data_IF_983185901647
#
_entry.id   IF_983185901647
#
_cell.length_a   1.000
_cell.length_b   1.000
_cell.length_c   1.000
_cell.angle_alpha   90.00
_cell.angle_beta   90.00
_cell.angle_gamma   90.00
#
_symmetry.space_group_name_H-M   'P 1'
#
loop_
_entity.id
_entity.type
_entity.pdbx_description
1 polymer ?
#
# COMPACT_ATOMS: atom_id res chain seq x y z
N UNK A 1 0.61 24.37 0.72
CA UNK A 1 -0.07 23.46 -0.08
C UNK A 1 0.74 21.89 0.42
N UNK A 2 -0.56 21.48 1.49
CA UNK A 2 -0.34 20.29 1.78
C UNK A 2 -0.03 19.03 1.04
N UNK A 3 1.07 18.62 0.66
CA UNK A 3 1.54 18.21 -0.40
C UNK A 3 1.18 16.24 -0.14
N UNK A 4 -0.37 15.70 -0.55
CA UNK A 4 -0.91 14.93 -0.07
C UNK A 4 -0.15 13.49 -0.28
N UNK A 5 1.47 13.76 -0.28
CA UNK A 5 2.44 12.36 -0.39
C UNK A 5 2.92 12.40 1.03
N UNK A 6 2.40 13.02 2.22
CA UNK A 6 2.81 13.20 3.82
C UNK A 6 2.17 11.96 4.60
N UNK A 7 1.96 10.70 4.58
CA UNK A 7 1.24 10.08 5.26
C UNK A 7 1.77 9.92 6.66
N UNK A 8 2.63 10.34 6.88
CA UNK A 8 3.44 10.53 8.04
C UNK A 8 3.77 11.92 8.78
N UNK A 9 4.01 11.32 9.82
CA UNK A 9 4.70 13.24 10.89
C UNK A 9 5.42 12.41 12.23
N UNK A 10 6.53 13.07 11.99
CA UNK A 10 7.52 12.58 13.15
C UNK A 10 7.47 13.63 13.90
N UNK A 11 7.57 12.86 15.64
CA UNK A 11 7.52 13.14 17.14
C UNK A 11 8.70 12.99 17.58
N UNK A 12 9.88 13.66 17.92
CA UNK A 12 10.72 13.31 17.81
C UNK A 12 11.43 11.98 17.80
N UNK A 13 11.97 10.77 18.72
CA UNK A 13 12.13 9.58 17.60
C UNK A 13 11.02 8.76 16.95
N UNK A 14 9.88 9.14 17.17
CA UNK A 14 8.53 8.15 16.37
C UNK A 14 8.01 9.25 15.04
N UNK A 15 7.93 8.32 14.21
CA UNK A 15 7.12 8.41 13.19
C UNK A 15 5.32 8.05 13.06
N UNK A 16 4.48 8.74 12.98
CA UNK A 16 2.95 8.53 13.33
C UNK A 16 2.58 8.30 11.89
N UNK A 17 2.23 7.68 11.11
CA UNK A 17 1.09 7.27 10.13
C UNK A 17 -0.36 7.66 10.39
N UNK A 18 0.00 8.25 9.19
CA UNK A 18 -1.82 8.88 9.55
C UNK A 18 -2.90 8.06 8.63
N UNK A 19 -4.49 8.34 9.17
CA UNK A 19 -5.06 7.81 8.67
C UNK A 19 -5.41 7.83 6.93
N UNK A 20 -5.18 7.03 6.04
CA UNK A 20 -5.21 7.13 4.76
C UNK A 20 -6.42 6.45 4.30
N UNK A 21 -6.91 6.08 3.08
CA UNK A 21 -7.76 5.19 2.16
C UNK A 21 -7.91 3.56 2.68
N UNK A 22 -7.07 2.91 3.10
CA UNK A 22 -6.87 1.84 3.72
C UNK A 22 -6.84 1.88 5.24
N UNK A 23 -6.19 2.62 6.03
CA UNK A 23 -5.88 2.72 7.55
C UNK A 23 -6.81 3.24 7.88
N UNK A 24 -7.50 3.02 8.48
CA UNK A 24 -8.58 4.10 8.95
C UNK A 24 -8.09 4.60 10.56
N UNK A 25 -6.95 4.32 10.98
CA UNK A 25 -6.68 4.71 12.73
C UNK A 25 -5.01 5.29 12.06
N UNK A 26 -4.66 6.22 13.00
CA UNK A 26 -2.92 6.37 13.21
C UNK A 26 -2.43 5.46 13.80
N UNK A 27 -1.45 5.35 13.59
CA UNK A 27 -0.48 3.89 13.55
C UNK A 27 1.22 4.49 14.06
N UNK A 28 1.73 3.84 15.11
CA UNK A 28 3.38 4.05 15.16
C UNK A 28 3.45 2.76 15.36
N UNK A 29 4.25 2.52 14.55
CA UNK A 29 5.20 1.25 14.53
C UNK A 29 6.63 1.26 14.57
N UNK A 30 7.24 0.72 15.71
CA UNK A 30 9.02 1.20 16.42
C UNK A 30 9.33 -0.06 17.13
N UNK A 31 10.66 -0.42 16.83
CA UNK A 31 11.57 -1.19 17.77
C UNK A 31 12.21 -0.22 19.00
N UNK A 32 11.02 -0.20 20.07
CA UNK A 32 10.87 0.43 21.56
C UNK A 32 11.91 -0.08 22.23
N UNK A 33 12.42 -1.62 22.00
CA UNK A 33 12.78 -2.34 22.86
C UNK A 33 14.70 -1.32 23.29
N UNK A 34 15.10 -1.62 22.20
CA UNK A 34 16.69 -1.16 21.62
C UNK A 34 16.38 0.86 22.28
N UNK A 35 15.69 1.38 21.95
CA UNK A 35 14.89 2.86 21.78
C UNK A 35 14.82 2.99 23.26
N UNK A 36 14.78 2.28 24.23
CA UNK A 36 14.17 2.49 25.56
C UNK A 36 15.48 1.26 26.62
N UNK A 37 16.66 0.90 26.02
CA UNK A 37 17.32 0.35 26.41
C UNK A 37 17.09 -1.51 27.30
N UNK A 38 16.45 -1.86 26.46
CA UNK A 38 15.99 -2.96 27.01
C UNK A 38 16.04 -3.82 26.11
N UNK A 39 16.12 -5.21 26.78
CA UNK A 39 16.12 -6.67 26.00
C UNK A 39 15.29 -6.83 24.65
N UNK A 40 13.75 -6.39 24.80
CA UNK A 40 13.24 -6.70 24.27
C UNK A 40 11.78 -5.83 24.03
N UNK A 41 11.16 -5.93 22.62
CA UNK A 41 10.00 -4.79 22.49
C UNK A 41 8.66 -5.26 23.39
N UNK A 42 8.58 -7.16 24.48
CA UNK A 42 7.60 -6.94 25.10
C UNK A 42 7.93 -6.28 26.29
N UNK A 43 9.16 -6.16 27.04
CA UNK A 43 9.31 -4.99 28.09
C UNK A 43 9.31 -4.26 27.59
N UNK A 44 9.34 -3.55 26.70
CA UNK A 44 8.96 -2.06 26.30
C UNK A 44 7.64 -1.55 26.37
N UNK A 45 6.88 -2.66 25.53
CA UNK A 45 5.45 -2.29 25.69
C UNK A 45 5.14 -2.41 27.22
N UNK A 46 5.42 -3.32 28.48
CA UNK A 46 5.05 -3.35 29.03
C UNK A 46 5.48 -1.56 29.64
N UNK A 47 6.62 -1.62 30.18
CA UNK A 47 7.07 -0.02 30.02
C UNK A 47 6.26 0.88 29.88
N UNK A 48 5.94 1.24 28.37
CA UNK A 48 5.32 2.04 28.15
C UNK A 48 3.54 2.36 28.35
N UNK A 49 3.45 1.00 28.73
CA UNK A 49 1.72 0.69 29.03
C UNK A 49 1.34 1.49 30.51
N UNK A 50 2.54 0.81 31.48
CA UNK A 50 2.45 1.59 33.16
C UNK A 50 3.23 2.88 33.24
N UNK A 51 3.59 3.70 32.12
CA UNK A 51 3.76 4.63 32.14
C UNK A 51 2.29 5.66 31.72
N UNK A 52 1.86 5.10 30.99
CA UNK A 52 0.44 5.79 30.23
C UNK A 52 -0.56 5.36 31.54
N UNK A 53 -0.57 4.31 32.10
CA UNK A 53 -1.68 4.08 33.03
C UNK A 53 -1.05 4.89 34.55
N UNK A 54 0.07 5.50 34.56
CA UNK A 54 0.27 6.21 35.46
C UNK A 54 0.02 7.75 35.79
N UNK A 55 0.36 8.49 33.87
CA UNK A 55 0.34 9.51 33.54
C UNK A 55 -0.89 9.71 33.37
N UNK A 56 -1.96 8.99 32.04
CA UNK A 56 -2.95 9.49 31.97
C UNK A 56 -3.77 8.53 31.49
N UNK A 57 -4.77 7.89 32.65
CA UNK A 57 -5.08 6.23 32.36
C UNK A 57 -6.47 6.61 30.92
N UNK A 58 -6.43 7.75 30.64
CA UNK A 58 -7.70 7.85 29.88
C UNK A 58 -7.18 7.50 27.96
N UNK A 59 -6.05 8.48 28.06
CA UNK A 59 -4.97 8.15 26.93
C UNK A 59 -5.06 6.38 26.83
N UNK A 60 -4.48 5.99 28.15
CA UNK A 60 -4.21 4.34 27.78
C UNK A 60 -5.36 3.39 27.12
N UNK A 61 -6.99 3.71 27.63
CA UNK A 61 -7.71 3.55 27.27
C UNK A 61 -8.32 3.35 25.77
N UNK A 62 -7.80 4.73 25.01
CA UNK A 62 -7.97 5.26 23.93
C UNK A 62 -7.15 4.75 22.64
N UNK A 63 -6.08 3.96 23.37
CA UNK A 63 -5.50 3.56 22.73
C UNK A 63 -4.57 2.00 22.06
N UNK A 64 -4.54 1.06 21.36
CA UNK A 64 -3.49 -0.04 21.39
C UNK A 64 -2.68 -0.36 21.08
N UNK A 65 -1.88 -1.14 22.17
CA UNK A 65 -0.39 -1.22 21.79
C UNK A 65 -0.27 -2.71 22.22
N UNK A 66 0.56 -3.17 20.91
CA UNK A 66 0.60 -4.79 20.83
C UNK A 66 2.43 -4.66 20.70
N UNK A 67 3.05 -5.53 21.54
CA UNK A 67 4.26 -6.33 20.58
C UNK A 67 4.23 -7.29 19.99
N UNK A 68 5.35 -7.08 18.59
CA UNK A 68 6.01 -8.44 17.90
C UNK A 68 7.15 -8.39 18.02
N UNK A 69 7.81 -9.71 18.11
CA UNK A 69 9.15 -9.82 17.85
C UNK A 69 10.62 -8.58 16.90
N UNK A 70 9.85 -8.10 15.74
CA UNK A 70 10.40 -6.59 15.41
C UNK A 70 9.99 -5.16 15.52
N UNK A 71 8.76 -4.96 16.60
CA UNK A 71 8.45 -3.82 16.89
C UNK A 71 6.77 -3.71 17.94
N UNK A 72 6.73 -2.76 18.37
CA UNK A 72 6.05 -2.18 19.00
C UNK A 72 4.98 -1.69 17.91
N UNK A 73 3.76 -2.02 17.94
CA UNK A 73 2.09 -1.55 16.76
C UNK A 73 1.31 -0.48 18.39
N UNK A 74 0.93 0.72 18.10
CA UNK A 74 0.06 1.32 18.38
C UNK A 74 -0.39 1.89 17.61
N UNK A 75 -1.85 1.79 18.00
CA UNK A 75 -2.76 1.95 17.19
C UNK A 75 -4.11 3.12 18.05
N UNK A 76 -4.11 4.34 17.39
CA UNK A 76 -5.60 5.31 17.34
C UNK A 76 -6.43 5.34 16.83
N UNK A 77 -7.38 4.92 16.86
CA UNK A 77 -8.78 5.52 15.96
C UNK A 77 -8.65 6.91 15.14
N UNK A 78 -9.55 7.46 14.28
CA UNK A 78 -9.31 8.27 13.84
C UNK A 78 -9.64 10.06 14.42
N UNK A 79 -10.29 9.61 15.43
CA UNK A 79 -10.56 10.71 16.18
C UNK A 79 -9.98 11.13 17.18
N UNK A 80 -8.65 9.75 17.94
CA UNK A 80 -8.02 10.14 18.69
C UNK A 80 -6.65 11.42 18.67
N UNK A 81 -6.50 11.66 17.69
CA UNK A 81 -4.89 12.60 17.15
C UNK A 81 -4.15 13.54 18.21
N UNK A 82 -4.76 13.83 19.31
CA UNK A 82 -4.21 13.69 20.61
C UNK A 82 -3.78 12.81 21.15
N UNK A 83 -4.39 11.89 21.75
CA UNK A 83 -4.03 10.38 22.29
C UNK A 83 -2.56 10.35 21.60
N UNK A 84 -2.68 9.66 20.09
CA UNK A 84 -1.96 9.33 19.65
C UNK A 84 -0.64 10.04 19.75
N UNK A 85 -0.71 11.53 19.89
CA UNK A 85 0.78 12.92 19.77
C UNK A 85 1.11 12.54 21.25
N UNK A 86 0.47 12.27 22.31
CA UNK A 86 0.63 12.49 23.55
C UNK A 86 1.64 11.11 23.92
N UNK A 87 1.32 9.72 23.24
CA UNK A 87 1.91 8.79 23.71
C UNK A 87 3.23 8.72 22.70
N UNK A 88 3.08 9.64 21.22
CA UNK A 88 4.65 9.62 20.88
C UNK A 88 5.46 10.69 21.83
N UNK A 89 5.22 11.60 22.45
CA UNK A 89 5.94 12.66 23.61
C UNK A 89 6.30 11.69 24.32
N UNK A 90 5.37 10.64 24.96
CA UNK A 90 5.96 9.62 26.34
C UNK A 90 7.07 8.82 25.49
N UNK A 91 6.62 8.10 24.41
CA UNK A 91 7.93 7.04 23.66
C UNK A 91 9.19 8.20 23.92
N UNK A 92 9.20 9.41 23.22
CA UNK A 92 10.62 10.75 23.06
C UNK A 92 11.21 10.60 24.48
N UNK A 93 10.50 10.71 25.45
CA UNK A 93 10.82 10.56 26.94
C UNK A 93 10.97 9.27 27.56
N UNK A 94 10.84 8.30 27.39
CA UNK A 94 11.60 7.33 27.81
C UNK A 94 12.55 6.95 27.10
N UNK A 95 12.70 7.41 26.07
CA UNK A 95 14.12 6.92 25.33
C UNK A 95 15.44 6.98 26.00
N UNK A 96 16.28 6.39 25.72
CA UNK A 96 17.71 6.82 26.28
C UNK A 96 18.18 7.66 26.04
N UNK A 97 19.10 8.37 26.53
CA UNK A 97 19.72 10.04 25.71
C UNK A 97 19.99 9.80 24.52
N UNK A 98 20.72 8.17 23.60
CA UNK A 98 21.53 8.42 22.35
C UNK A 98 20.01 8.51 21.50
N UNK A 99 19.06 8.39 21.88
CA UNK A 99 18.11 8.56 20.63
C UNK A 99 16.97 9.35 20.70
N UNK A 100 16.63 9.88 22.42
CA UNK A 100 15.62 10.96 22.14
C UNK A 100 16.42 12.68 21.49
N UNK A 101 15.66 12.98 21.42
CA UNK A 101 15.36 13.99 20.28
C UNK A 101 14.83 15.36 21.65
N UNK A 102 15.29 16.29 21.19
CA UNK A 102 14.58 17.30 21.59
C UNK A 102 13.00 17.55 20.99
N UNK A 103 12.42 18.04 21.64
CA UNK A 103 10.90 18.59 21.26
C UNK A 103 10.57 20.20 21.64
N UNK A 104 10.67 21.14 20.89
CA UNK A 104 10.34 22.13 20.45
C UNK A 104 8.76 22.37 21.30
N UNK A 105 8.07 23.38 21.74
CA UNK A 105 6.85 23.93 22.42
C UNK A 105 5.41 23.83 20.97
N UNK A 106 6.81 24.82 19.93
CA UNK A 106 5.83 24.89 18.27
C UNK A 106 6.28 23.85 17.43
N UNK A 107 6.92 22.99 17.59
CA UNK A 107 6.97 21.18 16.90
C UNK A 107 5.34 20.52 17.42
N UNK A 108 5.16 20.38 18.61
CA UNK A 108 4.59 20.20 19.49
C UNK A 108 3.10 20.15 18.91
N UNK A 109 2.67 21.34 18.58
CA UNK A 109 1.77 22.43 18.47
C UNK A 109 1.57 22.32 17.13
N UNK A 110 2.20 22.57 16.26
CA UNK A 110 1.93 22.08 14.77
C UNK A 110 1.64 20.53 14.50
N UNK A 111 2.45 19.94 15.16
CA UNK A 111 1.94 17.95 15.42
C UNK A 111 0.36 17.96 15.99
N UNK A 112 0.13 18.72 16.52
CA UNK A 112 -1.17 18.60 17.10
C UNK A 112 -2.22 19.31 16.17
N UNK A 113 -2.02 20.76 15.59
CA UNK A 113 -2.94 21.15 14.97
C UNK A 113 -2.82 19.98 13.67
N UNK A 114 -2.05 19.18 12.76
CA UNK A 114 -2.21 18.35 12.42
C UNK A 114 -2.68 17.55 12.36
N UNK A 115 -2.74 16.91 13.37
CA UNK A 115 -3.21 15.35 13.97
C UNK A 115 -5.09 15.58 14.41
N UNK A 116 -4.83 16.67 14.70
CA UNK A 116 -6.49 17.11 15.26
C UNK A 116 -7.60 17.26 14.06
N UNK A 117 -7.28 18.01 13.52
CA UNK A 117 -7.58 18.47 11.82
C UNK A 117 -7.57 17.56 10.81
N UNK A 118 -6.72 16.60 10.91
CA UNK A 118 -7.07 15.34 10.05
C UNK A 118 -7.53 15.06 9.28
N UNK A 119 -8.24 14.95 7.81
CA UNK A 119 -9.51 14.12 7.66
C UNK A 119 -9.15 13.31 6.64
N UNK A 120 -8.93 12.25 7.26
CA UNK A 120 -8.78 10.86 6.30
C UNK A 120 -9.59 10.63 5.02
N UNK A 121 -8.62 10.57 4.10
CA UNK A 121 -9.33 10.67 2.26
C UNK A 121 -10.14 9.54 2.87
N UNK A 122 -11.16 9.45 2.23
CA UNK A 122 -11.97 8.54 1.80
C UNK A 122 -11.51 7.52 0.35
N UNK A 123 -11.98 6.09 0.96
CA UNK A 123 -11.43 5.40 -0.14
C UNK A 123 -11.99 5.69 -1.43
N UNK A 124 -11.89 5.39 -2.61
CA UNK A 124 -12.35 5.59 -3.66
C UNK A 124 -13.46 3.97 -3.92
N UNK A 125 -14.55 4.08 -4.33
CA UNK A 125 -15.31 3.11 -4.48
C UNK A 125 -15.08 2.30 -5.64
N UNK A 126 -15.23 1.21 -5.56
CA UNK A 126 -15.17 0.17 -6.55
C UNK A 126 -16.38 -1.02 -6.84
N UNK A 127 -16.50 -1.49 -7.88
CA UNK A 127 -17.04 -3.27 -7.68
C UNK A 127 -16.15 -3.98 -8.92
N UNK A 128 -17.40 -5.08 -8.96
CA UNK A 128 -16.96 -6.14 -10.22
C UNK A 128 -17.37 -5.33 -11.63
N UNK A 129 -16.75 -5.39 -12.58
CA UNK A 129 -17.07 -4.29 -13.54
C UNK A 129 -16.76 -3.25 -13.90
N UNK A 130 -16.03 -2.42 -12.74
CA UNK A 130 -15.31 -1.44 -12.80
C UNK A 130 -14.14 -1.66 -13.79
N UNK A 131 -13.92 -0.47 -15.03
CA UNK A 131 -12.70 0.13 -15.33
C UNK A 131 -11.78 1.18 -14.87
N UNK A 132 -10.63 0.78 -14.47
CA UNK A 132 -9.64 1.44 -14.11
C UNK A 132 -8.25 1.64 -15.03
N UNK A 133 -7.84 3.35 -15.15
CA UNK A 133 -6.48 3.58 -14.99
C UNK A 133 -5.81 3.53 -14.13
N UNK A 134 -4.50 3.17 -14.65
CA UNK A 134 -2.94 3.41 -14.02
C UNK A 134 -2.06 4.02 -14.47
N UNK A 135 -1.47 4.75 -14.05
CA UNK A 135 -0.43 5.82 -14.33
C UNK A 135 0.56 5.24 -14.27
N UNK A 136 1.32 5.52 -15.43
CA UNK A 136 2.23 4.77 -15.76
C UNK A 136 4.06 5.89 -15.69
N UNK A 137 5.11 5.16 -15.72
CA UNK A 137 6.44 6.43 -15.10
C UNK A 137 6.99 7.21 -16.17
N UNK A 138 5.72 6.99 -17.51
CA UNK A 138 6.52 7.49 -18.67
C UNK A 138 4.68 8.56 -18.52
N UNK A 139 4.24 9.03 -17.80
CA UNK A 139 3.44 9.44 -17.75
C UNK A 139 1.54 9.68 -18.78
N UNK A 140 1.74 7.62 -19.60
CA UNK A 140 0.97 7.31 -20.54
C UNK A 140 -0.21 6.62 -19.33
N UNK A 141 -0.83 5.97 -19.64
CA UNK A 141 -1.80 5.19 -18.81
C UNK A 141 -2.32 3.85 -19.53
N UNK A 142 -2.10 2.61 -18.65
CA UNK A 142 -2.62 1.45 -18.72
C UNK A 142 -3.79 1.18 -18.50
N UNK A 143 -4.84 -0.14 -18.12
CA UNK A 143 -6.10 -0.27 -18.36
C UNK A 143 -6.24 -1.75 -17.65
N UNK A 144 -7.44 -1.75 -16.41
CA UNK A 144 -7.47 -2.96 -16.24
C UNK A 144 -9.40 -2.53 -16.09
N UNK A 145 -9.44 -4.03 -15.54
CA UNK A 145 -11.17 -4.27 -15.33
C UNK A 145 -11.00 -5.09 -13.94
N UNK A 146 -12.02 -4.74 -12.66
CA UNK A 146 -12.20 -5.59 -11.67
C UNK A 146 -12.85 -6.82 -12.02
N UNK A 147 -12.76 -8.12 -12.17
CA UNK A 147 -13.19 -9.17 -12.25
C UNK A 147 -13.78 -9.69 -11.16
N UNK A 148 -13.46 -10.06 -10.66
CA UNK A 148 -14.31 -10.27 -8.74
C UNK A 148 -13.40 -10.02 -7.78
N UNK A 149 -13.79 -10.02 -6.77
CA UNK A 149 -12.55 -9.94 -5.12
C UNK A 149 -13.72 -11.16 -4.01
N UNK A 150 -12.44 -11.32 -3.34
CA UNK A 150 -12.61 -12.46 -2.30
C UNK A 150 -13.59 -11.61 -1.21
N UNK A 151 -12.91 -10.23 -0.49
CA UNK A 151 -13.01 -9.75 0.47
C UNK A 151 -12.28 -8.19 0.12
N UNK A 152 -12.98 -6.95 -0.54
CA UNK A 152 -13.08 -5.73 -1.02
C UNK A 152 -11.46 -4.61 -0.20
N UNK A 153 -11.59 -5.58 0.91
CA UNK A 153 -10.47 -5.35 1.57
C UNK A 153 -9.04 -6.37 1.10
N UNK A 154 -9.43 -7.27 0.98
CA UNK A 154 -8.13 -7.86 1.16
C UNK A 154 -7.20 -7.94 -0.30
N UNK A 155 -8.13 -8.44 -1.61
CA UNK A 155 -7.63 -8.57 -2.88
C UNK A 155 -8.69 -8.59 -3.70
N UNK A 156 -7.86 -8.54 -4.97
CA UNK A 156 -9.02 -8.27 -6.28
C UNK A 156 -8.09 -8.96 -7.65
N UNK A 157 -9.06 -9.29 -8.14
CA UNK A 157 -8.64 -10.14 -8.96
C UNK A 157 -9.24 -9.21 -10.61
N UNK A 158 -8.10 -9.05 -11.32
CA UNK A 158 -8.25 -7.74 -12.74
C UNK A 158 -7.93 -8.37 -13.67
N UNK A 159 -8.67 -8.02 -14.73
CA UNK A 159 -8.26 -8.37 -16.24
C UNK A 159 -7.40 -7.18 -16.42
N UNK A 160 -6.26 -7.57 -17.61
CA UNK A 160 -5.30 -6.42 -17.94
C UNK A 160 -5.85 -6.10 -19.08
N UNK A 161 -5.77 -4.91 -19.81
CA UNK A 161 -5.85 -4.72 -21.40
C UNK A 161 -4.51 -4.65 -21.74
N UNK A 162 -4.56 -4.89 -23.22
CA UNK A 162 -3.24 -4.70 -24.31
C UNK A 162 -3.63 -2.94 -24.97
N UNK A 163 -3.92 -2.25 -23.78
CA UNK A 163 -4.33 -0.87 -24.32
C UNK A 163 -3.51 0.18 -23.45
N UNK A 164 -2.73 1.18 -24.06
CA UNK A 164 -1.95 2.09 -23.92
C UNK A 164 -2.21 3.75 -24.10
N UNK A 165 -2.21 4.57 -23.56
CA UNK A 165 -2.69 6.06 -24.20
C UNK A 165 -1.98 6.87 -23.26
N UNK A 166 -1.70 8.24 -24.05
CA UNK A 166 -0.71 9.45 -23.30
C UNK A 166 -2.37 9.99 -22.33
N UNK A 167 -3.33 9.42 -22.67
CA UNK A 167 -4.84 10.46 -22.67
C UNK A 167 -5.23 9.17 -21.72
N UNK A 168 -6.05 9.07 -20.96
CA UNK A 168 -7.04 8.87 -20.34
C UNK A 168 -8.26 8.48 -21.66
N UNK A 169 -8.44 7.13 -21.19
CA UNK A 169 -9.53 6.73 -22.80
C UNK A 169 -10.71 6.60 -22.46
N UNK A 170 -11.83 6.60 -23.30
CA UNK A 170 -13.11 6.48 -23.34
C UNK A 170 -13.47 4.80 -22.78
N UNK A 171 -14.25 4.28 -21.74
CA UNK A 171 -13.87 3.11 -21.39
C UNK A 171 -14.67 2.36 -22.73
N UNK A 172 -15.05 2.59 -23.65
CA UNK A 172 -15.77 1.88 -24.67
C UNK A 172 -14.82 1.44 -25.65
N UNK A 173 -13.78 2.30 -25.83
CA UNK A 173 -12.58 2.06 -26.42
C UNK A 173 -11.93 0.68 -25.82
N UNK A 174 -11.60 0.77 -24.08
CA UNK A 174 -10.81 0.21 -23.63
C UNK A 174 -10.88 -1.48 -23.32
N UNK A 175 -12.62 -1.47 -23.07
CA UNK A 175 -13.45 -3.10 -23.25
C UNK A 175 -12.89 -3.70 -24.70
N UNK A 176 -12.83 -2.94 -25.75
CA UNK A 176 -13.18 -3.72 -26.89
C UNK A 176 -10.99 -4.19 -27.56
N UNK A 177 -10.09 -3.66 -26.53
CA UNK A 177 -8.72 -4.42 -26.38
C UNK A 177 -8.59 -5.42 -25.74
N UNK A 178 -8.15 -5.94 -26.32
CA UNK A 178 -7.68 -7.42 -25.88
C UNK A 178 -7.45 -7.94 -24.70
N UNK A 179 -7.49 -9.10 -23.65
CA UNK A 179 -7.08 -8.81 -22.17
C UNK A 179 -5.62 -9.71 -22.59
N UNK A 180 -4.79 -9.19 -22.27
CA UNK A 180 -3.13 -9.87 -21.88
C UNK A 180 -2.82 -10.55 -20.93
N UNK A 181 -3.56 -10.47 -19.87
CA UNK A 181 -3.11 -11.21 -18.35
C UNK A 181 -4.36 -11.00 -17.72
N UNK A 182 -4.49 -11.81 -16.58
CA UNK A 182 -5.94 -11.95 -15.58
C UNK A 182 -4.70 -12.05 -13.91
N UNK A 183 -4.89 -11.39 -13.49
CA UNK A 183 -3.91 -11.15 -11.88
C UNK A 183 -5.31 -11.02 -10.64
N UNK A 184 -4.62 -11.70 -9.67
CA UNK A 184 -4.95 -11.95 -8.41
C UNK A 184 -4.10 -10.89 -7.41
N UNK A 185 -4.38 -9.35 -7.30
CA UNK A 185 -3.65 -8.66 -6.58
C UNK A 185 -3.78 -8.43 -4.73
N UNK A 186 -3.35 -8.08 -4.00
CA UNK A 186 -3.16 -7.78 -2.67
C UNK A 186 -2.67 -6.31 -1.79
N UNK A 187 -2.58 -5.70 -1.23
CA UNK A 187 -2.38 -4.44 -0.37
C UNK A 187 -3.04 -3.14 -1.90
N UNK A 188 -4.30 -3.02 -1.64
CA UNK A 188 -5.06 -2.48 -2.69
C UNK A 188 -4.89 -0.30 -2.87
N UNK A 189 -3.95 -0.41 -1.95
CA UNK A 189 -3.45 0.98 -1.91
C UNK A 189 -3.62 2.19 -2.78
N UNK A 190 -3.30 1.78 -4.34
CA UNK A 190 -3.07 2.39 -5.45
C UNK A 190 -4.61 2.53 -5.62
N UNK A 191 -5.18 1.21 -5.92
CA UNK A 191 -6.69 1.36 -6.51
C UNK A 191 -7.72 1.81 -5.22
N UNK A 192 -7.44 1.82 -3.69
CA UNK A 192 -9.10 2.68 -3.03
C UNK A 192 -8.21 4.03 -2.93
N UNK A 193 -6.45 4.52 -2.93
CA UNK A 193 -6.69 5.86 -2.93
C UNK A 193 -6.90 6.64 -3.60
N UNK A 194 -7.22 5.93 -5.27
CA UNK A 194 -7.99 6.51 -6.67
C UNK A 194 -6.78 6.83 -7.33
N UNK A 195 -5.47 6.66 -6.60
CA UNK A 195 -4.34 6.59 -8.07
C UNK A 195 -4.36 5.80 -9.16
N UNK A 196 -5.03 4.50 -8.89
CA UNK A 196 -5.65 4.06 -10.13
C UNK A 196 -7.49 4.69 -10.42
N UNK A 197 -7.51 5.29 -11.08
CA UNK A 197 -9.01 6.14 -11.19
C UNK A 197 -10.02 5.15 -12.06
N UNK A 198 -10.95 5.09 -11.12
CA UNK A 198 -12.19 4.15 -11.55
C UNK A 198 -12.84 4.82 -12.72
N UNK A 199 -12.71 4.44 -14.06
CA UNK A 199 -13.76 5.20 -15.23
C UNK A 199 -14.71 4.60 -15.38
N UNK A 200 -15.43 4.02 -14.63
CA UNK A 200 -17.08 3.54 -14.71
C UNK A 200 -17.03 2.42 -14.90
N UNK A 201 -18.47 1.24 -14.93
CA UNK A 201 -19.01 -0.11 -15.12
C UNK A 201 -19.23 -0.53 -16.67
N UNK A 202 -18.61 -1.70 -16.80
CA UNK A 202 -18.99 -2.33 -18.07
C UNK A 202 -19.42 -3.64 -17.72
N UNK A 203 -19.84 -4.46 -18.89
CA UNK A 203 -20.19 -6.00 -18.44
C UNK A 203 -18.11 -6.96 -18.50
N UNK A 204 -18.25 -7.81 -17.64
CA UNK A 204 -16.73 -8.39 -17.29
C UNK A 204 -16.80 -8.64 -18.52
N UNK A 205 -15.41 -8.30 -19.18
CA UNK A 205 -14.55 -8.89 -20.23
C UNK A 205 -14.54 -10.43 -19.73
N UNK A 206 -14.30 -11.45 -18.94
CA UNK A 206 -14.20 -12.68 -18.93
C UNK A 206 -15.12 -12.73 -17.85
N UNK A 207 -15.82 -13.89 -18.06
CA UNK A 207 -16.16 -14.34 -16.10
C UNK A 207 -15.37 -15.02 -15.52
N UNK A 208 -16.15 -15.49 -14.10
CA UNK A 208 -15.21 -15.81 -13.15
C UNK A 208 -14.47 -17.31 -13.35
N UNK A 209 -15.59 -17.69 -13.96
CA UNK A 209 -15.53 -19.73 -14.48
C UNK A 209 -14.54 -19.51 -15.60
N UNK A 210 -14.35 -18.45 -16.32
CA UNK A 210 -13.03 -18.69 -16.74
C UNK A 210 -12.00 -18.08 -17.01
N UNK A 211 -11.54 -17.96 -15.69
CA UNK A 211 -10.44 -17.32 -14.82
C UNK A 211 -9.65 -18.28 -14.55
N UNK A 212 -8.50 -18.63 -15.03
CA UNK A 212 -7.68 -19.71 -14.69
C UNK A 212 -7.48 -19.74 -13.45
N UNK A 213 -7.32 -21.07 -12.26
CA UNK A 213 -7.74 -20.77 -11.05
C UNK A 213 -6.11 -20.73 -10.82
N UNK A 214 -5.54 -20.50 -10.68
CA UNK A 214 -4.21 -19.94 -10.21
C UNK A 214 -4.37 -18.73 -9.67
N UNK A 215 -5.02 -17.83 -10.83
CA UNK A 215 -5.66 -16.36 -10.82
C UNK A 215 -6.87 -16.35 -10.11
N UNK A 216 -7.54 -17.53 -10.23
CA UNK A 216 -9.29 -17.28 -9.22
C UNK A 216 -9.62 -16.34 -7.96
N UNK A 217 -8.15 -16.00 -7.42
CA UNK A 217 -7.63 -15.99 -6.16
C UNK A 217 -8.87 -16.21 -5.06
N UNK A 218 -9.16 -17.76 -5.38
CA UNK A 218 -9.80 -18.71 -4.04
C UNK A 218 -8.85 -18.58 -3.22
N UNK A 219 -8.95 -19.68 -2.22
CA UNK A 219 -8.08 -20.25 -0.82
C UNK A 219 -8.08 -21.55 -1.48
N UNK A 220 -6.34 -21.68 -1.34
CA UNK A 220 -6.17 -23.32 -2.65
C UNK A 220 -4.80 -23.33 -2.62
N UNK A 221 -4.68 -24.79 -2.50
CA UNK A 221 -3.01 -24.75 -3.22
C UNK A 221 -2.50 -24.65 -4.23
N UNK A 222 -1.81 -23.88 -4.95
CA UNK A 222 -0.99 -23.57 -5.75
C UNK A 222 -1.36 -22.12 -6.43
N UNK A 223 -2.20 -21.36 -5.67
CA UNK A 223 -2.91 -19.88 -6.04
C UNK A 223 -1.74 -19.22 -5.88
N UNK A 224 -1.94 -18.04 -6.81
CA UNK A 224 -1.20 -16.73 -6.82
C UNK A 224 -1.95 -15.38 -6.63
N UNK A 225 -1.34 -14.54 -5.36
CA UNK A 225 -1.56 -13.31 -4.80
C UNK A 225 -0.56 -12.79 -4.82
N UNK A 226 -0.66 -11.46 -5.49
CA UNK A 226 0.57 -10.79 -6.17
C UNK A 226 0.23 -9.36 -5.03
N UNK A 227 1.49 -8.96 -4.70
CA UNK A 227 1.53 -7.23 -4.54
C UNK A 227 0.94 -6.35 -5.75
N UNK A 228 0.29 -5.78 -5.77
CA UNK A 228 -0.37 -4.85 -6.37
C UNK A 228 0.53 -3.70 -7.52
N UNK A 229 1.92 -3.62 -6.90
CA UNK A 229 3.62 -3.24 -7.57
C UNK A 229 3.59 -3.72 -8.91
N UNK A 230 3.46 -5.33 -9.03
CA UNK A 230 3.25 -5.98 -9.72
C UNK A 230 2.74 -6.04 -11.19
N UNK A 231 1.59 -5.53 -11.01
CA UNK A 231 0.31 -5.38 -12.11
C UNK A 231 1.06 -3.90 -12.52
N UNK A 232 1.46 -2.85 -12.20
CA UNK A 232 1.87 -1.81 -12.99
C UNK A 232 2.88 -2.09 -13.34
N UNK A 233 4.34 -2.67 -12.82
CA UNK A 233 5.46 -3.58 -13.17
C UNK A 233 5.06 -4.30 -14.50
N UNK A 234 4.08 -5.15 -14.40
CA UNK A 234 3.89 -5.66 -15.36
C UNK A 234 3.49 -5.04 -16.74
N UNK A 235 2.46 -4.27 -16.53
CA UNK A 235 2.16 -3.33 -17.92
C UNK A 235 3.24 -2.48 -18.04
N UNK A 236 3.91 -2.06 -17.28
CA UNK A 236 5.47 -1.12 -17.83
C UNK A 236 5.91 -1.76 -18.61
N UNK A 237 6.55 -3.07 -18.36
CA UNK A 237 7.00 -4.16 -19.16
C UNK A 237 6.38 -4.56 -20.71
N UNK A 238 5.48 -4.58 -20.51
CA UNK A 238 4.41 -5.18 -21.47
C UNK A 238 4.85 -3.89 -22.66
N UNK A 239 4.61 -2.82 -22.16
CA UNK A 239 4.58 -1.73 -23.27
C UNK A 239 6.01 -1.27 -23.07
N UNK A 240 7.01 -1.92 -22.89
CA UNK A 240 8.66 -1.40 -22.95
C UNK A 240 9.26 -0.53 -22.43
N UNK A 241 8.57 0.14 -21.27
CA UNK A 241 8.89 1.45 -20.46
C UNK A 241 10.07 0.69 -19.75
N UNK A 242 9.44 -0.22 -18.51
CA UNK A 242 10.46 -0.95 -18.08
C UNK A 242 11.11 -2.40 -18.46
N UNK A 243 12.49 -2.91 -18.43
CA UNK A 243 12.82 -3.84 -18.96
C UNK A 243 11.83 -5.42 -18.76
N UNK A 244 11.98 -5.99 -19.26
CA UNK A 244 11.19 -7.67 -18.82
C UNK A 244 11.58 -8.19 -17.99
N UNK A 245 12.80 -7.85 -17.62
CA UNK A 245 13.40 -9.03 -16.66
C UNK A 245 13.86 -8.40 -15.78
N UNK A 246 13.81 -7.19 -15.80
CA UNK A 246 14.18 -6.16 -14.20
C UNK A 246 13.90 -6.71 -13.11
N UNK A 247 12.80 -7.74 -12.78
CA UNK A 247 12.64 -8.39 -11.44
C UNK A 247 13.78 -9.47 -11.04
N UNK A 248 14.96 -8.94 -10.10
CA UNK A 248 15.93 -9.52 -9.81
C UNK A 248 16.18 -10.80 -10.05
N UNK A 249 15.13 -11.82 -8.77
CA UNK A 249 14.46 -13.53 -8.78
C UNK A 249 14.13 -13.91 -9.71
N UNK A 250 13.88 -13.76 -11.01
CA UNK A 250 13.41 -14.62 -12.43
C UNK A 250 13.54 -13.44 -13.95
N UNK A 251 14.03 -13.91 -14.73
CA UNK A 251 14.44 -13.67 -15.86
C UNK A 251 12.71 -13.81 -16.59
N UNK A 252 12.27 -14.74 -16.93
CA UNK A 252 10.69 -15.28 -17.35
C UNK A 252 9.33 -14.78 -16.38
N UNK A 253 9.96 -13.97 -15.33
CA UNK A 253 9.04 -13.88 -14.36
C UNK A 253 7.54 -13.45 -15.63
N UNK A 254 7.40 -12.19 -16.16
CA UNK A 254 6.99 -11.76 -16.59
C UNK A 254 5.86 -12.63 -17.36
N UNK A 255 6.46 -13.86 -18.12
CA UNK A 255 5.73 -14.35 -18.96
C UNK A 255 4.79 -15.00 -18.47
N UNK A 256 5.19 -15.50 -17.47
CA UNK A 256 4.08 -16.47 -16.40
C UNK A 256 3.07 -15.81 -16.18
N UNK A 257 3.06 -14.28 -15.98
CA UNK A 257 1.62 -13.78 -15.58
C UNK A 257 0.54 -13.27 -17.25
N UNK A 258 1.24 -13.81 -18.20
CA UNK A 258 1.05 -13.57 -19.79
C UNK A 258 -0.52 -14.77 -19.53
N UNK A 259 -1.81 -14.33 -20.46
CA UNK A 259 -2.63 -15.38 -20.67
C UNK A 259 -2.03 -16.33 -21.92
N UNK A 260 -2.66 -17.69 -21.87
CA UNK A 260 -2.13 -18.83 -22.56
C UNK A 260 -1.57 -18.67 -23.98
N UNK A 261 -2.76 -17.74 -24.39
CA UNK A 261 -2.60 -17.31 -25.64
C UNK A 261 -2.04 -16.17 -26.30
N UNK A 262 -1.12 -15.14 -25.33
CA UNK A 262 -0.51 -14.11 -25.36
C UNK A 262 0.69 -14.39 -25.57
N UNK A 263 1.35 -13.67 -26.63
CA UNK A 263 2.82 -14.06 -26.40
C UNK A 263 3.46 -12.28 -25.80
N UNK A 264 4.55 -12.77 -25.70
CA UNK A 264 5.54 -11.42 -25.07
C UNK A 264 5.37 -10.81 -26.24
N UNK A 265 5.35 -9.26 -26.30
CA UNK A 265 5.17 -8.57 -27.30
C UNK A 265 7.14 -8.61 -28.04
N UNK A 266 7.41 -8.25 -29.26
CA UNK A 266 8.13 -8.57 -29.87
C UNK A 266 9.54 -7.21 -29.37
N UNK A 267 8.90 -5.98 -29.14
CA UNK A 267 9.52 -4.84 -28.81
C UNK A 267 10.11 -4.81 -27.80
N UNK A 268 10.02 -5.20 -26.95
CA UNK A 268 10.28 -5.52 -24.93
C UNK A 268 11.71 -5.19 -24.83
N UNK A 269 12.25 -4.74 -23.66
CA UNK A 269 13.52 -4.14 -23.46
C UNK A 269 13.90 -5.75 -22.62
N UNK A 270 15.46 -5.96 -22.75
CA UNK A 270 15.94 -7.57 -21.99
C UNK A 270 17.21 -6.78 -21.94
N UNK A 271 17.31 -6.53 -20.43
CA UNK A 271 18.34 -6.25 -19.93
C UNK A 271 20.03 -7.62 -19.99
N UNK A 272 21.03 -7.35 -20.23
CA UNK A 272 22.18 -8.46 -19.93
C UNK A 272 22.15 -8.34 -18.52
N UNK A 273 22.98 -9.35 -18.24
CA UNK A 273 23.56 -9.27 -16.65
C UNK A 273 24.11 -7.97 -16.07
N UNK A 274 24.70 -7.67 -16.92
CA UNK A 274 25.78 -6.85 -16.26
C UNK A 274 24.97 -5.13 -16.61
N UNK A 275 24.13 -5.08 -17.20
CA UNK A 275 22.72 -3.93 -17.20
C UNK A 275 21.92 -4.43 -16.05
N UNK A 276 21.53 -5.08 -15.85
CA UNK A 276 20.83 -5.48 -14.62
C UNK A 276 21.16 -5.29 -13.23
N UNK A 277 23.07 -5.33 -13.35
CA UNK A 277 23.47 -5.12 -11.97
C UNK A 277 23.41 -3.46 -11.76
N UNK A 278 23.15 -2.48 -12.80
CA UNK A 278 23.15 -1.04 -12.77
C UNK A 278 21.98 -0.40 -12.80
N UNK A 279 20.47 -1.31 -12.86
CA UNK A 279 19.16 -1.14 -13.22
C UNK A 279 18.78 -1.09 -11.62
#
# INVERSE_FOLDING_TARGET
>A
MVDNKILTLDIGIVKIHLPDAINPSFMIAQSLGEEFGLETNYEAEEKLRNTLKSKDSDIYKKIKINAESGCVFINANSKQGNSILEVAIIINELAIQSFRQELTSEHIEDARKVLTTWKRPKPQKWQEGDIFAIPLSDRSFGYGQVLSHQNKKSSVTCAIFDCRSDVIKPKGEIVQSDVISILTVKNLYDLNSGKWQVLGNDSLVKEKSNVPLVHSGTAGVGLKIYQEYILSSFIEAYFAIKPWNHLPFKDNFMDALLLPNVNRPHNVIILTKEQKKLY
#
